data_IF_923019433067
#
_entry.id   IF_923019433067
#
_cell.length_a   1.000
_cell.length_b   1.000
_cell.length_c   1.000
_cell.angle_alpha   90.00
_cell.angle_beta   90.00
_cell.angle_gamma   90.00
#
_symmetry.space_group_name_H-M   'P 1'
#
loop_
_entity.id
_entity.type
_entity.pdbx_description
1 polymer ?
#
# COMPACT_ATOMS: atom_id res chain seq x y z
N UNK A 1 -3.81 28.01 -8.41
CA UNK A 1 -2.88 26.88 -9.03
C UNK A 1 -2.91 25.55 -8.26
N UNK A 2 -3.24 24.71 -8.13
CA UNK A 2 -2.95 23.37 -7.24
C UNK A 2 -2.24 22.76 -8.50
N UNK A 3 -0.78 22.43 -7.86
CA UNK A 3 0.38 21.55 -8.64
C UNK A 3 -0.98 20.45 -8.58
N UNK A 4 -0.84 19.38 -9.98
CA UNK A 4 -1.48 18.28 -10.44
C UNK A 4 -0.12 17.72 -10.01
N UNK A 5 -0.36 16.68 -8.67
CA UNK A 5 0.50 15.53 -8.02
C UNK A 5 0.19 14.22 -9.17
N UNK A 6 -0.51 14.31 -10.78
CA UNK A 6 -0.30 13.30 -11.05
C UNK A 6 0.83 13.21 -11.91
N UNK A 7 1.88 13.43 -11.63
CA UNK A 7 3.77 13.20 -12.01
C UNK A 7 4.53 12.91 -11.99
N UNK A 8 4.33 12.12 -10.36
CA UNK A 8 5.76 11.29 -9.91
C UNK A 8 5.06 9.74 -9.49
N UNK A 9 5.15 8.99 -10.50
CA UNK A 9 5.56 7.43 -10.50
C UNK A 9 6.65 7.46 -10.14
N UNK A 10 6.53 6.34 -8.77
CA UNK A 10 8.00 5.77 -8.19
C UNK A 10 8.11 4.39 -8.49
N UNK A 11 9.54 4.24 -9.31
CA UNK A 11 9.81 2.48 -9.56
C UNK A 11 9.82 2.02 -8.54
N UNK A 12 9.09 0.40 -8.46
CA UNK A 12 9.45 -0.07 -7.79
C UNK A 12 9.42 -2.00 -8.35
N UNK A 13 10.72 -2.16 -7.28
CA UNK A 13 11.29 -3.69 -8.17
C UNK A 13 10.35 -4.78 -7.25
N UNK A 14 9.39 -5.98 -7.39
CA UNK A 14 8.43 -6.37 -6.62
C UNK A 14 9.00 -7.77 -6.68
N UNK A 15 9.18 -8.87 -5.17
CA UNK A 15 10.06 -10.14 -5.88
C UNK A 15 8.05 -11.19 -5.51
N UNK A 16 7.47 -11.62 -6.69
CA UNK A 16 6.22 -12.60 -6.21
C UNK A 16 6.83 -13.85 -6.34
N UNK A 17 5.95 -14.52 -5.46
CA UNK A 17 5.87 -15.86 -5.91
C UNK A 17 5.50 -16.51 -7.25
N UNK A 18 6.47 -17.69 -7.67
CA UNK A 18 6.16 -17.92 -9.13
C UNK A 18 4.94 -18.09 -9.91
N UNK A 19 4.34 -18.77 -8.63
CA UNK A 19 2.89 -19.13 -9.53
C UNK A 19 1.82 -18.24 -9.31
N UNK A 20 2.18 -17.31 -8.35
CA UNK A 20 1.49 -15.98 -8.54
C UNK A 20 2.02 -14.73 -9.92
N UNK A 21 2.97 -14.70 -10.23
CA UNK A 21 3.92 -13.97 -11.18
C UNK A 21 2.86 -14.75 -12.71
N UNK A 22 3.01 -15.96 -12.57
CA UNK A 22 2.40 -16.97 -13.84
C UNK A 22 0.44 -16.35 -13.57
N UNK A 23 0.17 -16.39 -12.65
CA UNK A 23 -1.37 -15.63 -12.77
C UNK A 23 -2.15 -14.65 -13.00
N UNK A 24 -0.48 -13.67 -12.35
CA UNK A 24 -1.05 -12.24 -12.87
C UNK A 24 -0.82 -12.03 -14.37
N UNK A 25 0.26 -12.91 -15.44
CA UNK A 25 0.65 -12.81 -17.06
C UNK A 25 -0.30 -13.31 -17.21
N UNK A 26 -1.30 -14.29 -16.82
CA UNK A 26 -2.18 -15.26 -17.77
C UNK A 26 -3.51 -14.13 -17.62
N UNK A 27 -3.76 -13.34 -16.00
CA UNK A 27 -4.98 -12.22 -16.26
C UNK A 27 -4.63 -11.10 -17.65
N UNK A 28 -2.91 -10.26 -17.60
CA UNK A 28 -2.92 -9.32 -18.55
C UNK A 28 -2.90 -10.17 -20.10
N UNK A 29 -2.54 -10.86 -19.95
CA UNK A 29 -2.98 -11.34 -21.19
C UNK A 29 -3.79 -11.76 -21.88
N UNK A 30 -5.15 -12.44 -21.21
CA UNK A 30 -6.59 -12.70 -20.86
C UNK A 30 -7.13 -10.89 -21.48
N UNK A 31 -6.54 -10.03 -20.79
CA UNK A 31 -7.15 -8.81 -20.49
C UNK A 31 -6.89 -7.88 -21.86
N UNK A 32 -5.68 -8.34 -22.40
CA UNK A 32 -4.78 -7.65 -23.45
C UNK A 32 -4.14 -6.26 -22.54
N UNK A 33 -3.56 -6.31 -21.50
CA UNK A 33 -2.95 -5.39 -20.87
C UNK A 33 -1.59 -5.93 -20.31
N UNK A 34 -0.75 -4.38 -19.58
CA UNK A 34 0.50 -4.79 -19.35
C UNK A 34 0.32 -5.72 -17.58
N UNK A 35 1.21 -6.66 -17.51
CA UNK A 35 1.54 -6.64 -15.93
C UNK A 35 1.71 -5.89 -14.80
N UNK A 36 2.17 -4.62 -15.38
CA UNK A 36 1.85 -3.37 -14.72
C UNK A 36 1.33 -2.83 -14.38
N UNK A 37 -0.13 -3.16 -15.13
CA UNK A 37 -1.42 -2.17 -15.11
C UNK A 37 -2.30 -3.09 -14.10
N UNK A 38 -1.83 -4.25 -14.37
CA UNK A 38 -2.43 -5.19 -13.40
C UNK A 38 -2.16 -5.15 -12.01
N UNK A 39 -0.98 -5.24 -11.79
CA UNK A 39 -0.44 -5.00 -10.58
C UNK A 39 -0.88 -3.76 -9.74
N UNK A 40 -0.65 -2.77 -10.52
CA UNK A 40 -0.94 -1.37 -10.11
C UNK A 40 -2.73 -1.50 -9.59
N UNK A 41 -3.59 -1.80 -10.57
CA UNK A 41 -5.08 -1.87 -10.50
C UNK A 41 -5.19 -3.36 -8.80
N UNK A 42 -4.51 -3.95 -8.64
CA UNK A 42 -4.41 -4.53 -7.40
C UNK A 42 -4.27 -4.25 -6.49
N UNK A 43 -3.46 -2.98 -6.56
CA UNK A 43 -3.04 -2.65 -5.28
C UNK A 43 -3.55 -1.22 -4.81
N UNK A 44 -4.06 -0.28 -5.69
CA UNK A 44 -5.49 0.32 -5.83
C UNK A 44 -5.93 -0.31 -5.08
N UNK A 45 -6.45 -1.50 -5.69
CA UNK A 45 -7.87 -1.68 -5.00
C UNK A 45 -7.89 -2.22 -3.49
N UNK A 46 -7.14 -3.23 -3.58
CA UNK A 46 -6.24 -3.69 -1.71
C UNK A 46 -6.69 -2.37 -0.69
N UNK A 47 -5.75 -1.38 -1.24
CA UNK A 47 -5.75 0.24 -0.58
C UNK A 47 -6.88 0.91 -0.04
N UNK A 48 -7.90 0.74 -1.39
CA UNK A 48 -9.21 1.47 -1.34
C UNK A 48 -10.19 0.36 -0.46
N UNK A 49 -9.87 -0.48 -0.58
CA UNK A 49 -10.64 -1.89 0.44
C UNK A 49 -9.99 -1.67 2.06
N UNK A 50 -8.99 -1.34 1.99
CA UNK A 50 -8.86 -1.27 3.45
C UNK A 50 -8.85 0.14 4.04
N UNK A 51 -9.26 1.17 3.38
CA UNK A 51 -9.69 2.57 3.49
C UNK A 51 -10.81 2.45 4.17
N UNK A 52 -11.49 1.56 3.90
CA UNK A 52 -12.92 1.25 4.41
C UNK A 52 -12.65 0.41 5.74
N UNK A 53 -12.50 -0.60 5.91
CA UNK A 53 -12.45 -1.61 6.56
C UNK A 53 -12.06 -1.37 8.13
N UNK A 54 -13.28 -1.01 8.93
CA UNK A 54 -13.33 -0.45 10.06
C UNK A 54 -12.62 -1.25 11.43
N UNK A 55 -12.33 -3.06 10.49
CA UNK A 55 -11.14 -3.59 11.60
C UNK A 55 -9.43 -2.83 11.32
N UNK A 56 -9.20 -2.54 9.96
CA UNK A 56 -7.79 -2.11 9.83
C UNK A 56 -8.12 -0.80 10.45
N UNK A 57 -9.21 0.27 10.14
CA UNK A 57 -8.73 1.45 10.91
C UNK A 57 -8.11 1.39 12.40
N UNK A 58 -9.07 0.76 12.96
CA UNK A 58 -8.66 0.51 14.39
C UNK A 58 -7.68 -0.06 15.03
N UNK A 59 -6.98 -1.00 14.19
CA UNK A 59 -5.92 -1.47 14.60
C UNK A 59 -4.90 -1.13 13.96
N UNK A 60 -4.93 0.15 13.05
CA UNK A 60 -3.91 2.02 12.81
C UNK A 60 -4.19 2.70 13.87
N UNK A 61 -5.35 3.01 14.83
CA UNK A 61 -5.53 4.04 15.57
C UNK A 61 -4.70 3.03 17.24
N UNK A 62 -5.25 1.96 17.25
CA UNK A 62 -4.54 1.30 18.36
C UNK A 62 -2.83 1.18 17.95
N UNK A 63 -2.22 1.19 16.68
CA UNK A 63 -0.78 1.26 16.53
C UNK A 63 -0.40 2.93 16.80
N UNK A 64 -0.56 3.45 16.26
CA UNK A 64 -0.46 5.38 16.34
C UNK A 64 -0.70 5.57 17.97
N UNK A 65 -2.11 4.77 18.89
CA UNK A 65 -1.48 4.91 20.53
C UNK A 65 -0.01 4.51 20.75
N UNK A 66 0.04 3.40 19.91
CA UNK A 66 1.48 2.70 21.01
C UNK A 66 2.65 3.95 20.64
N UNK A 67 2.54 4.11 19.37
CA UNK A 67 3.65 5.02 18.72
C UNK A 67 4.02 6.27 19.81
N UNK A 68 2.55 6.24 20.01
CA UNK A 68 2.46 8.19 20.52
C UNK A 68 3.40 7.84 22.15
N UNK A 69 2.87 6.47 22.64
CA UNK A 69 3.42 6.48 23.93
C UNK A 69 4.74 6.24 24.29
N UNK A 70 5.35 5.06 22.85
CA UNK A 70 6.54 5.53 22.72
C UNK A 70 7.73 6.42 22.80
N UNK A 71 7.01 7.56 21.84
CA UNK A 71 7.57 8.85 21.72
C UNK A 71 7.03 9.60 23.13
N UNK A 72 6.15 9.88 23.31
CA UNK A 72 6.29 10.51 24.84
C UNK A 72 7.61 9.61 25.61
N UNK A 73 7.74 8.65 26.10
CA UNK A 73 8.53 7.97 26.78
C UNK A 73 9.93 8.51 26.32
N UNK A 74 10.76 8.56 25.29
CA UNK A 74 11.47 9.18 24.65
C UNK A 74 12.20 10.60 24.81
N UNK A 75 10.44 11.76 24.74
CA UNK A 75 10.45 12.78 24.99
C UNK A 75 10.52 13.49 26.55
N UNK A 76 10.40 12.72 27.68
CA UNK A 76 10.17 12.81 28.98
C UNK A 76 11.28 12.25 29.29
N UNK A 77 12.19 11.39 28.94
CA UNK A 77 13.46 10.99 29.42
C UNK A 77 14.54 11.12 28.82
N UNK A 78 14.51 12.34 27.68
CA UNK A 78 15.46 13.43 27.52
C UNK A 78 16.10 14.31 28.52
N UNK A 79 17.56 13.98 29.10
CA UNK A 79 18.31 14.45 30.15
C UNK A 79 17.94 16.12 29.52
#
# INVERSE_FOLDING_TARGET
MSEDSSARTKNMVLRLDPSLAERVQAVAEVEGRSVSDVVREAIAALVEQRRGDERFQRLLEENLARHERTLTLFRDGAP
#
